data_IF_108353788209
#
_entry.id   IF_108353788209
#
_cell.length_a   1.000
_cell.length_b   1.000
_cell.length_c   1.000
_cell.angle_alpha   90.00
_cell.angle_beta   90.00
_cell.angle_gamma   90.00
#
_symmetry.space_group_name_H-M   'P 1'
#
loop_
_entity.id
_entity.type
_entity.pdbx_description
1 polymer ?
#
# COMPACT_ATOMS: atom_id res chain seq x y z
N UNK A 1 24.57 4.57 12.94
CA UNK A 1 23.16 3.93 12.64
C UNK A 1 22.85 3.45 10.58
N UNK A 2 22.31 2.12 11.01
CA UNK A 2 22.19 1.45 9.61
C UNK A 2 21.17 2.28 9.21
N UNK A 3 21.58 2.29 7.36
CA UNK A 3 20.70 3.32 6.62
C UNK A 3 20.84 2.54 5.29
N UNK A 4 19.76 2.73 4.84
CA UNK A 4 19.55 2.46 3.43
C UNK A 4 18.87 3.40 2.76
N UNK A 5 19.44 3.08 1.34
CA UNK A 5 18.78 4.01 0.49
C UNK A 5 18.55 4.12 -1.22
N UNK A 6 17.62 4.40 -1.68
CA UNK A 6 17.27 3.31 -3.54
C UNK A 6 16.17 4.67 -3.88
N UNK A 7 17.07 4.91 -5.12
CA UNK A 7 16.37 5.97 -5.81
C UNK A 7 15.65 5.36 -6.96
N UNK A 8 14.19 6.52 -7.17
CA UNK A 8 13.17 5.87 -8.80
C UNK A 8 13.52 6.97 -9.85
N UNK A 9 13.17 7.16 -11.22
CA UNK A 9 12.90 8.09 -11.56
C UNK A 9 11.09 7.85 -12.23
N UNK A 10 10.48 8.77 -11.66
CA UNK A 10 8.97 9.18 -12.48
C UNK A 10 8.83 10.03 -13.33
N UNK A 11 8.11 9.73 -14.12
CA UNK A 11 7.58 10.95 -15.60
C UNK A 11 6.32 11.47 -14.80
N UNK A 12 7.00 12.48 -14.01
CA UNK A 12 5.43 13.02 -13.11
C UNK A 12 6.15 14.43 -12.68
N UNK A 13 5.74 15.52 -12.87
CA UNK A 13 6.57 16.65 -12.12
C UNK A 13 6.73 16.44 -10.27
N UNK A 14 7.64 17.33 -9.77
CA UNK A 14 7.73 16.99 -8.25
C UNK A 14 6.46 17.11 -7.90
N UNK A 15 5.87 18.32 -8.10
CA UNK A 15 4.29 18.59 -7.24
C UNK A 15 3.17 17.58 -7.36
N UNK A 16 3.24 16.53 -8.42
CA UNK A 16 2.53 15.59 -8.31
C UNK A 16 3.02 14.25 -7.47
N UNK A 17 4.04 14.43 -7.84
CA UNK A 17 4.91 13.39 -6.82
C UNK A 17 4.87 13.78 -5.48
N UNK A 18 5.17 14.85 -5.00
CA UNK A 18 4.91 15.31 -3.94
C UNK A 18 3.35 14.83 -3.10
N UNK A 19 2.79 15.47 -3.56
CA UNK A 19 1.21 15.08 -3.86
C UNK A 19 0.49 14.25 -3.06
N UNK A 20 1.45 13.17 -4.33
CA UNK A 20 0.98 11.56 -3.90
C UNK A 20 1.55 10.66 -2.57
N UNK A 21 2.86 11.32 -2.72
CA UNK A 21 3.50 11.09 -1.18
C UNK A 21 3.26 11.44 0.01
N UNK A 22 3.11 12.88 0.29
CA UNK A 22 2.27 13.56 1.58
C UNK A 22 0.49 12.77 1.66
N UNK A 23 0.16 11.94 0.83
CA UNK A 23 -0.92 11.26 1.69
C UNK A 23 -0.72 9.71 1.62
N UNK A 24 -0.40 9.62 3.38
CA UNK A 24 0.08 8.14 3.89
C UNK A 24 -0.57 7.01 3.51
N UNK A 25 -1.80 7.06 3.01
CA UNK A 25 -2.85 6.04 2.80
C UNK A 25 -2.22 5.46 1.11
N UNK A 26 -1.24 6.13 0.44
CA UNK A 26 -1.09 5.74 -0.70
C UNK A 26 0.11 4.51 -1.07
N UNK A 27 1.09 4.95 0.73
CA UNK A 27 2.08 4.13 1.35
C UNK A 27 1.46 2.64 1.35
N UNK A 28 0.56 2.42 1.14
CA UNK A 28 0.35 1.00 1.31
C UNK A 28 -0.26 0.47 -0.55
N UNK A 29 -0.31 1.00 -0.99
CA UNK A 29 -0.37 0.64 -2.65
C UNK A 29 0.97 0.57 -3.14
N UNK A 30 2.03 0.64 -2.81
CA UNK A 30 3.43 0.24 -3.53
C UNK A 30 4.26 -0.67 -2.19
N UNK A 31 4.20 -0.31 -1.00
CA UNK A 31 5.14 -0.71 -0.17
C UNK A 31 4.59 -1.58 0.45
N UNK A 32 5.12 -2.48 0.57
CA UNK A 32 4.85 -3.86 1.66
C UNK A 32 5.24 -3.88 3.35
N UNK A 33 5.30 -2.36 3.71
CA UNK A 33 5.57 -2.11 4.92
C UNK A 33 4.41 -1.64 5.52
N UNK A 34 3.79 -1.29 5.23
CA UNK A 34 2.40 -0.75 6.01
C UNK A 34 1.09 -1.44 4.77
N UNK A 35 0.66 -2.20 5.58
CA UNK A 35 -0.84 -3.02 5.20
C UNK A 35 -2.01 -1.98 5.12
N UNK A 36 -2.25 -0.97 5.88
CA UNK A 36 -3.68 -0.07 5.47
C UNK A 36 -2.71 1.12 6.66
N UNK A 37 -3.55 2.64 6.19
CA UNK A 37 -3.34 3.42 7.21
C UNK A 37 -5.32 3.85 7.17
N UNK A 38 -5.51 3.46 8.68
CA UNK A 38 -6.98 3.17 9.06
C UNK A 38 -7.57 4.98 9.52
N UNK A 39 -6.37 5.71 10.03
CA UNK A 39 -7.17 7.22 10.41
C UNK A 39 -5.68 8.18 10.22
N UNK A 40 -6.22 9.38 10.13
CA UNK A 40 -5.69 10.78 10.01
C UNK A 40 -5.71 11.40 8.75
N UNK A 41 -5.10 12.92 9.12
CA UNK A 41 -5.33 13.78 7.53
C UNK A 41 -5.21 13.08 6.35
N UNK A 42 -6.13 13.81 5.33
CA UNK A 42 -5.61 13.39 3.95
C UNK A 42 -3.83 13.58 3.27
N UNK A 43 -3.63 14.71 3.62
CA UNK A 43 -2.67 15.61 3.48
C UNK A 43 -1.53 15.71 4.81
N UNK A 44 -0.53 15.16 4.49
CA UNK A 44 0.56 15.11 6.18
C UNK A 44 1.32 16.53 6.06
N UNK A 45 1.33 17.01 7.32
CA UNK A 45 2.43 18.28 7.61
C UNK A 45 3.29 18.09 8.35
N UNK A 46 3.63 18.57 9.15
CA UNK A 46 4.81 18.48 10.06
C UNK A 46 3.87 18.63 11.35
N UNK A 47 3.89 17.37 12.04
CA UNK A 47 3.35 16.73 13.52
C UNK A 47 2.17 16.15 13.53
N UNK A 48 1.64 16.02 11.89
CA UNK A 48 0.68 14.91 11.95
C UNK A 48 0.87 13.65 12.20
N UNK A 49 -0.15 12.61 12.70
CA UNK A 49 0.31 11.87 13.37
C UNK A 49 -1.18 10.41 12.33
N UNK A 50 -0.77 9.46 12.06
CA UNK A 50 -1.71 8.30 11.69
C UNK A 50 -1.66 7.23 12.17
N UNK A 51 -2.64 6.71 12.38
CA UNK A 51 -3.37 5.63 12.81
C UNK A 51 -3.10 4.06 11.75
N UNK A 52 -1.40 3.50 11.25
CA UNK A 52 -1.69 2.55 10.25
C UNK A 52 -1.36 0.89 10.98
N UNK A 53 -1.72 0.49 10.21
CA UNK A 53 -2.00 -1.59 10.49
C UNK A 53 -0.17 -1.43 9.48
N UNK A 54 0.30 -2.80 10.09
CA UNK A 54 1.12 -3.41 9.81
C UNK A 54 1.48 -5.05 9.20
N UNK A 55 2.09 -5.34 8.35
CA UNK A 55 1.69 -6.71 7.51
C UNK A 55 2.01 -7.33 9.41
N UNK A 56 1.35 -8.66 9.54
CA UNK A 56 1.09 -9.71 10.82
C UNK A 56 1.53 -8.82 11.73
N UNK A 57 0.64 -7.61 12.02
CA UNK A 57 0.48 -7.00 13.28
C UNK A 57 -1.00 -7.02 13.18
N UNK A 58 -1.28 -7.64 15.37
CA UNK A 58 -2.73 -7.12 15.30
C UNK A 58 -3.12 -5.66 15.60
N UNK A 59 -2.40 -5.09 16.09
CA UNK A 59 -2.44 -3.90 17.13
C UNK A 59 -2.14 -2.95 15.77
N UNK A 60 -2.76 -1.94 15.58
CA UNK A 60 -2.30 -0.55 15.11
C UNK A 60 -1.10 -0.08 15.44
N UNK A 61 -0.63 0.95 14.74
CA UNK A 61 0.63 1.59 15.54
C UNK A 61 0.50 3.10 14.66
N UNK A 62 1.20 3.99 15.43
CA UNK A 62 1.26 5.18 15.20
C UNK A 62 2.48 5.78 14.32
N UNK A 63 2.28 6.19 13.20
CA UNK A 63 3.22 6.88 12.12
C UNK A 63 3.10 8.81 12.18
N UNK A 64 3.93 9.05 12.17
CA UNK A 64 3.68 10.57 12.80
C UNK A 64 4.81 11.22 11.45
N UNK A 65 4.47 12.13 10.82
CA UNK A 65 4.92 13.27 10.03
C UNK A 65 6.14 14.49 10.58
N UNK A 66 7.26 13.94 10.63
CA UNK A 66 8.34 14.80 11.44
C UNK A 66 9.07 15.33 10.78
N UNK A 67 8.85 15.95 9.42
CA UNK A 67 9.33 16.80 8.78
C UNK A 67 8.66 17.22 7.30
N UNK A 68 8.35 17.84 6.94
CA UNK A 68 7.89 17.94 5.66
C UNK A 68 8.19 19.71 4.85
N UNK A 69 8.86 19.63 3.60
CA UNK A 69 8.83 21.17 2.81
C UNK A 69 8.68 20.49 1.74
N UNK A 70 7.74 21.47 1.05
CA UNK A 70 6.69 21.33 0.10
C UNK A 70 7.57 20.82 -1.25
N UNK A 71 8.11 19.86 -2.32
CA UNK A 71 8.32 19.71 -3.04
C UNK A 71 9.77 19.02 -3.02
N UNK A 72 9.93 18.93 -1.88
CA UNK A 72 11.66 18.72 -1.80
C UNK A 72 11.74 17.40 -1.23
N UNK A 73 10.85 17.38 0.31
CA UNK A 73 11.23 16.38 0.94
C UNK A 73 9.95 16.29 1.80
N UNK A 74 9.87 14.81 2.00
CA UNK A 74 9.01 14.80 3.48
C UNK A 74 9.39 13.37 4.83
N UNK A 75 9.33 13.53 5.42
CA UNK A 75 9.51 11.92 6.29
C UNK A 75 8.53 11.79 7.40
N UNK A 76 8.61 10.32 7.61
CA UNK A 76 7.00 9.84 8.53
C UNK A 76 8.26 9.05 9.43
N UNK A 77 7.95 8.73 10.92
CA UNK A 77 9.00 8.44 11.65
C UNK A 77 7.38 7.46 12.46
N UNK A 78 7.73 6.00 12.37
CA UNK A 78 6.72 5.32 13.01
C UNK A 78 7.48 5.18 14.52
N UNK A 79 6.21 5.16 15.49
CA UNK A 79 6.35 4.91 16.90
C UNK A 79 6.46 3.63 17.12
N UNK A 80 7.57 3.35 18.26
CA UNK A 80 8.67 2.17 18.69
C UNK A 80 7.95 1.03 18.42
N UNK A 81 7.98 -0.38 18.23
CA UNK A 81 7.20 -0.88 18.56
C UNK A 81 8.41 -1.64 18.87
N UNK A 82 7.17 -2.40 20.30
CA UNK A 82 8.12 -3.46 21.53
C UNK A 82 8.16 -4.44 20.76
N UNK A 83 9.75 -5.24 20.68
CA UNK A 83 9.57 -7.04 20.67
C UNK A 83 10.20 -7.55 22.08
N UNK A 84 10.44 -8.97 21.84
CA UNK A 84 11.33 -9.11 23.09
C UNK A 84 12.41 -9.02 23.34
N UNK A 85 12.94 -8.54 21.86
CA UNK A 85 14.86 -8.16 22.17
C UNK A 85 15.01 -6.93 21.87
N UNK A 86 13.98 -5.78 21.80
CA UNK A 86 13.88 -4.56 22.33
C UNK A 86 12.89 -3.43 21.84
N UNK A 87 13.17 -2.31 21.44
CA UNK A 87 12.36 -1.39 20.36
C UNK A 87 12.90 -1.24 19.25
N UNK A 88 12.21 -0.99 17.81
CA UNK A 88 12.00 -0.97 16.86
C UNK A 88 11.28 0.28 16.05
N UNK A 89 11.54 1.50 15.57
CA UNK A 89 11.17 2.08 15.32
C UNK A 89 11.55 2.59 13.86
N UNK A 90 11.34 2.61 12.68
CA UNK A 90 11.46 2.79 11.33
C UNK A 90 10.67 4.30 10.80
N UNK A 91 12.03 5.06 10.50
CA UNK A 91 11.95 6.39 9.98
C UNK A 91 12.26 6.12 8.12
N UNK A 92 11.29 6.92 7.38
CA UNK A 92 11.19 6.48 6.43
C UNK A 92 10.82 8.56 5.80
N UNK A 93 12.45 9.21 4.65
CA UNK A 93 12.32 9.88 4.06
C UNK A 93 12.33 9.73 2.90
N UNK A 94 11.66 10.82 2.52
CA UNK A 94 11.51 11.10 1.01
C UNK A 94 11.93 12.10 0.26
N UNK A 95 13.00 12.11 -0.71
CA UNK A 95 13.60 13.25 -1.28
C UNK A 95 13.12 13.41 -2.77
N UNK A 96 13.05 14.77 -3.18
CA UNK A 96 12.36 14.82 -4.84
C UNK A 96 13.66 15.67 -5.25
N UNK A 97 14.02 15.34 -6.24
CA UNK A 97 14.74 16.10 -7.11
C UNK A 97 14.14 16.13 -8.49
N UNK A 98 13.71 17.51 -9.10
CA UNK A 98 13.23 17.44 -9.46
C UNK A 98 14.17 17.66 -11.33
N UNK A 99 13.94 17.22 -12.20
CA UNK A 99 14.23 17.05 -13.84
C UNK A 99 13.69 17.48 -14.93
N UNK A 100 14.59 17.32 -16.00
CA UNK A 100 13.44 17.84 -16.86
C UNK A 100 12.31 16.51 -17.72
N UNK A 101 12.33 15.66 -17.04
CA UNK A 101 11.86 14.35 -17.85
C UNK A 101 10.58 13.98 -16.82
N UNK A 102 10.86 14.73 -15.23
CA UNK A 102 10.34 13.77 -14.35
C UNK A 102 11.04 14.45 -12.98
N UNK A 103 11.02 13.45 -11.74
CA UNK A 103 11.15 13.84 -10.81
C UNK A 103 11.77 12.37 -10.52
N UNK A 104 13.34 12.47 -10.11
CA UNK A 104 13.63 11.29 -9.20
C UNK A 104 13.49 11.51 -7.83
N UNK A 105 12.73 9.97 -7.23
CA UNK A 105 12.48 10.05 -5.67
C UNK A 105 13.25 9.23 -5.50
N UNK A 106 14.29 9.99 -4.01
CA UNK A 106 14.95 9.23 -3.32
C UNK A 106 14.43 8.79 -2.12
N UNK A 107 14.56 7.56 -1.82
CA UNK A 107 13.90 7.11 -0.54
C UNK A 107 14.85 6.46 0.17
N UNK A 108 14.75 6.80 1.88
CA UNK A 108 15.95 6.34 2.66
C UNK A 108 15.26 6.05 4.13
N UNK A 109 15.61 4.68 4.35
CA UNK A 109 15.00 3.75 5.59
C UNK A 109 16.29 3.88 6.17
N UNK A 110 15.88 4.25 7.54
CA UNK A 110 16.63 4.53 9.16
C UNK A 110 16.06 3.76 10.20
N UNK A 111 15.91 2.53 10.27
CA UNK A 111 15.74 2.03 11.28
C UNK A 111 16.33 2.17 12.89
N UNK A 112 15.68 2.81 13.83
CA UNK A 112 16.13 2.96 14.88
C UNK A 112 15.80 1.62 15.95
N UNK A 113 16.90 0.95 16.30
CA UNK A 113 16.93 -0.27 17.11
C UNK A 113 17.09 0.18 18.35
N UNK A 114 16.74 -0.54 19.80
CA UNK A 114 16.81 -0.61 20.81
C UNK A 114 17.13 -1.50 21.37
N UNK A 115 18.48 -1.85 22.71
CA UNK A 115 18.39 -3.23 23.01
C UNK A 115 19.07 -4.02 21.99
N UNK A 116 18.48 -5.19 22.64
CA UNK A 116 18.65 -6.32 21.76
C UNK A 116 18.81 -6.63 20.44
N UNK A 117 18.17 -5.61 19.63
CA UNK A 117 17.71 -5.54 18.32
C UNK A 117 18.75 -4.92 18.09
N UNK A 118 19.65 -4.44 18.22
CA UNK A 118 20.64 -3.79 17.51
C UNK A 118 21.74 -4.97 16.78
N UNK A 119 21.29 -6.47 17.78
CA UNK A 119 22.50 -7.12 17.29
C UNK A 119 21.64 -7.64 15.56
N UNK A 120 20.73 -7.24 15.53
CA UNK A 120 19.65 -7.85 14.48
C UNK A 120 19.61 -6.76 13.54
N UNK A 121 20.63 -5.54 13.43
CA UNK A 121 20.68 -4.54 12.51
C UNK A 121 21.31 -5.30 11.37
N UNK A 122 22.33 -6.26 10.89
CA UNK A 122 22.57 -6.39 9.88
C UNK A 122 21.27 -6.96 8.90
N UNK A 123 20.83 -7.91 10.06
CA UNK A 123 19.75 -8.59 8.85
C UNK A 123 18.61 -7.73 8.69
N UNK A 124 18.35 -7.10 9.42
CA UNK A 124 17.09 -5.59 9.15
C UNK A 124 17.71 -4.74 8.02
N UNK A 125 18.55 -4.33 7.89
CA UNK A 125 19.41 -3.78 6.66
C UNK A 125 19.40 -4.13 5.92
N UNK A 126 19.78 -5.77 5.80
CA UNK A 126 19.65 -6.41 4.07
C UNK A 126 18.08 -6.75 3.85
N UNK A 127 17.49 -7.03 5.05
CA UNK A 127 15.62 -6.96 4.51
C UNK A 127 15.68 -5.76 3.58
N UNK A 128 15.64 -4.14 3.97
CA UNK A 128 15.41 -3.57 3.52
C UNK A 128 16.49 -3.14 2.31
N UNK A 129 17.55 -3.47 2.12
CA UNK A 129 18.45 -3.24 0.84
C UNK A 129 17.87 -4.22 -0.56
N UNK A 130 17.06 -5.06 -0.36
CA UNK A 130 16.79 -6.39 -0.74
C UNK A 130 15.40 -6.02 -1.39
N UNK A 131 14.14 -5.30 -0.61
CA UNK A 131 12.63 -5.14 -0.84
C UNK A 131 12.85 -3.60 -1.70
N UNK A 132 13.88 -2.74 -0.98
CA UNK A 132 13.55 -1.19 -1.27
C UNK A 132 13.65 -0.93 -2.78
N UNK A 133 14.31 -1.85 -3.79
CA UNK A 133 14.70 -1.24 -5.09
C UNK A 133 12.99 -1.48 -5.56
N UNK A 134 12.75 -3.00 -5.34
CA UNK A 134 11.22 -3.39 -5.95
C UNK A 134 10.11 -2.79 -5.64
N UNK A 135 9.82 -2.25 -4.04
CA UNK A 135 8.88 -1.25 -3.64
C UNK A 135 8.96 -0.15 -4.87
N UNK A 136 10.09 0.58 -4.43
CA UNK A 136 9.82 2.03 -5.37
C UNK A 136 9.95 2.00 -6.90
N UNK A 137 10.24 0.78 -8.23
CA UNK A 137 9.84 0.24 -8.81
C UNK A 137 8.52 0.33 -9.04
N UNK A 138 7.64 -0.61 -8.43
CA UNK A 138 5.98 -0.07 -8.18
C UNK A 138 5.97 0.99 -8.14
N UNK A 139 6.31 1.88 -7.07
CA UNK A 139 5.74 3.46 -6.86
C UNK A 139 6.19 4.08 -8.46
N UNK A 140 7.12 4.05 -9.50
CA UNK A 140 7.47 4.25 -10.51
C UNK A 140 6.53 3.84 -11.68
N UNK A 141 5.71 2.14 -11.58
CA UNK A 141 4.88 2.35 -12.41
C UNK A 141 3.20 2.20 -11.91
N UNK A 142 2.78 2.74 -10.34
CA UNK A 142 1.58 3.76 -10.04
C UNK A 142 1.87 4.84 -10.75
N UNK A 143 2.92 5.19 -10.45
CA UNK A 143 2.73 7.12 -10.78
C UNK A 143 2.65 7.05 -12.32
N UNK A 144 3.29 6.80 -13.03
CA UNK A 144 3.95 6.42 -14.83
C UNK A 144 2.77 6.12 -15.29
N UNK A 145 1.65 4.91 -14.90
CA UNK A 145 0.44 3.97 -15.48
C UNK A 145 -0.67 4.72 -15.04
N UNK A 146 -1.00 6.32 -14.27
CA UNK A 146 -2.19 6.66 -14.65
C UNK A 146 -2.48 7.61 -15.47
N UNK A 147 -1.78 7.34 -16.63
CA UNK A 147 -2.31 8.01 -17.63
C UNK A 147 -2.50 6.77 -19.27
N UNK A 148 -2.88 5.81 -18.49
CA UNK A 148 -3.10 4.86 -19.27
C UNK A 148 -4.89 4.53 -19.30
N UNK A 149 -5.67 4.71 -19.60
CA UNK A 149 -7.23 4.11 -19.81
C UNK A 149 -7.51 3.12 -18.96
N UNK A 150 -8.77 3.66 -18.46
CA UNK A 150 -10.13 2.95 -17.75
C UNK A 150 -10.10 1.80 -19.10
N UNK A 151 -10.12 0.44 -18.47
CA UNK A 151 -10.43 -0.36 -19.63
C UNK A 151 -12.03 0.44 -19.81
N UNK A 152 -12.20 0.16 -20.83
CA UNK A 152 -13.54 0.51 -21.61
C UNK A 152 -14.38 -0.79 -22.00
N UNK A 153 -15.45 -0.57 -21.10
CA UNK A 153 -16.46 -1.47 -21.16
C UNK A 153 -16.35 -2.22 -22.36
N UNK A 154 -15.98 -3.58 -22.02
CA UNK A 154 -15.48 -4.52 -23.38
C UNK A 154 -16.44 -4.87 -24.27
N UNK A 155 -16.28 -4.42 -25.51
CA UNK A 155 -17.11 -4.86 -26.95
C UNK A 155 -17.36 -6.27 -26.95
N UNK A 156 -18.62 -6.51 -26.77
CA UNK A 156 -18.96 -8.10 -26.62
C UNK A 156 -18.67 -8.38 -28.17
N UNK A 157 -18.22 -9.17 -28.15
CA UNK A 157 -17.74 -10.47 -29.29
C UNK A 157 -19.49 -11.03 -28.93
N UNK A 158 -20.07 -11.17 -29.87
CA UNK A 158 -21.45 -11.85 -29.98
C UNK A 158 -20.41 -13.02 -30.68
N UNK A 159 -20.62 -14.49 -30.05
CA UNK A 159 -20.15 -15.56 -30.94
C UNK A 159 -21.74 -15.48 -31.72
N UNK A 160 -21.84 -16.08 -33.15
CA UNK A 160 -22.88 -16.14 -33.99
C UNK A 160 -23.09 -17.85 -33.78
N UNK A 161 -24.60 -17.44 -33.66
CA UNK A 161 -24.92 -18.72 -33.87
C UNK A 161 -25.05 -19.58 -34.89
N UNK A 162 -24.67 -21.17 -35.17
CA UNK A 162 -25.03 -21.87 -35.97
C UNK A 162 -26.95 -22.84 -35.31
N UNK A 163 -27.30 -22.79 -36.32
CA UNK A 163 -28.99 -23.17 -35.90
C UNK A 163 -29.19 -24.45 -35.79
N UNK A 164 -30.25 -24.52 -35.87
CA UNK A 164 -31.04 -25.71 -36.12
C UNK A 164 -31.05 -27.09 -35.55
N UNK A 165 -32.08 -28.01 -34.46
CA UNK A 165 -32.58 -29.34 -34.52
C UNK A 165 -33.27 -29.69 -33.51
N UNK A 166 -34.49 -30.09 -33.75
CA UNK A 166 -35.26 -30.87 -33.54
C UNK A 166 -35.46 -31.28 -31.67
N UNK A 167 -36.71 -31.45 -30.83
CA UNK A 167 -37.43 -32.06 -30.79
C UNK A 167 -37.23 -33.15 -29.49
N UNK A 168 -37.80 -33.13 -28.48
CA UNK A 168 -37.86 -33.85 -27.55
C UNK A 168 -38.49 -33.27 -26.36
N UNK A 169 -39.88 -34.18 -26.12
CA UNK A 169 -40.87 -34.55 -25.34
C UNK A 169 -40.44 -34.84 -24.18
N UNK A 170 -41.02 -34.62 -22.91
CA UNK A 170 -40.61 -35.09 -21.76
C UNK A 170 -41.78 -34.19 -20.40
N UNK A 171 -42.80 -34.57 -20.27
CA UNK A 171 -43.88 -34.11 -18.98
C UNK A 171 -42.73 -34.78 -17.44
N UNK A 172 -43.19 -33.97 -16.64
CA UNK A 172 -43.66 -34.83 -15.33
C UNK A 172 -43.32 -33.80 -14.29
N UNK A 173 -44.26 -33.33 -13.40
CA UNK A 173 -45.22 -33.28 -12.85
C UNK A 173 -44.14 -33.10 -10.90
N UNK A 174 -44.86 -32.76 -10.39
CA UNK A 174 -44.89 -31.72 -9.14
C UNK A 174 -44.29 -32.41 -7.61
N UNK A 175 -44.71 -31.66 -6.66
CA UNK A 175 -44.91 -31.92 -5.39
C UNK A 175 -43.79 -31.38 -4.49
N UNK A 176 -43.57 -30.50 -3.84
CA UNK A 176 -44.43 -30.20 -2.77
C UNK A 176 -43.41 -30.22 -1.51
N UNK A 177 -43.23 -29.06 -0.59
CA UNK A 177 -42.60 -29.16 1.07
C UNK A 177 -41.98 -28.04 1.18
N UNK A 178 -43.31 -27.03 2.37
CA UNK A 178 -43.07 -26.01 3.35
C UNK A 178 -42.35 -26.63 4.22
N UNK A 179 -41.67 -25.78 4.82
CA UNK A 179 -40.58 -25.75 6.15
C UNK A 179 -40.52 -24.78 6.69
N UNK A 180 -41.49 -24.35 7.56
CA UNK A 180 -40.96 -23.05 8.47
C UNK A 180 -40.30 -23.83 9.68
N UNK A 181 -39.27 -22.99 10.34
CA UNK A 181 -38.82 -22.93 11.74
C UNK A 181 -37.65 -21.86 12.21
N UNK A 182 -38.59 -21.01 12.85
CA UNK A 182 -38.27 -20.68 14.31
C UNK A 182 -36.90 -20.30 14.47
N UNK A 183 -36.62 -18.64 15.14
CA UNK A 183 -35.91 -18.42 16.03
C UNK A 183 -36.02 -18.79 17.31
N UNK A 184 -34.68 -19.19 18.45
CA UNK A 184 -34.94 -18.34 19.45
C UNK A 184 -33.89 -17.28 19.56
N UNK A 185 -34.12 -16.27 20.36
CA UNK A 185 -33.36 -15.01 21.21
C UNK A 185 -32.70 -16.02 21.99
N UNK A 186 -31.54 -15.37 23.15
CA UNK A 186 -31.96 -15.15 24.54
C UNK A 186 -29.76 -15.72 25.25
N UNK A 187 -29.37 -15.00 25.56
CA UNK A 187 -28.20 -15.09 26.48
C UNK A 187 -27.06 -14.10 26.19
#
# INVERSE_FOLDING_TARGET
>A
MPHVSANVHVSRPADEVFSFLRDPRNLAEWSSSIDRVIDGPLAAELGDEYTCKFPGRRRAHRLRCTASAPVEYLVFRGAGMWTPLGRHSPELEFRLSPGRRGTTVTVSVRPHLDGGMIILAPFVTMAWRRDLPSELQCLADLLSGGNGSAPGPGEGVEPGLPGAGAEGDGTGEAVGGSGLGTAPSVG
#
